data_IF_788920245113
#
_entry.id   IF_788920245113
#
_cell.length_a   1.000
_cell.length_b   1.000
_cell.length_c   1.000
_cell.angle_alpha   90.00
_cell.angle_beta   90.00
_cell.angle_gamma   90.00
#
_symmetry.space_group_name_H-M   'P 1'
#
loop_
_entity.id
_entity.type
_entity.pdbx_description
1 polymer ?
#
# COMPACT_ATOMS: atom_id res chain seq x y z
N UNK A 1 59.32 49.71 20.10
CA UNK A 1 60.18 50.57 18.80
C UNK A 1 59.05 50.70 17.72
N UNK A 2 58.81 52.07 18.21
CA UNK A 2 58.70 53.35 16.90
C UNK A 2 58.50 53.07 15.55
N UNK A 3 57.60 53.93 15.24
CA UNK A 3 57.45 55.40 14.65
C UNK A 3 56.52 55.09 13.70
N UNK A 4 55.38 55.87 13.79
CA UNK A 4 55.14 57.52 13.19
C UNK A 4 55.19 57.52 11.56
N UNK A 5 54.08 58.47 11.25
CA UNK A 5 54.13 59.38 10.24
C UNK A 5 52.63 59.48 9.66
N UNK A 6 51.97 60.48 10.14
CA UNK A 6 51.30 61.51 9.47
C UNK A 6 51.88 62.81 8.90
N UNK A 7 51.52 63.45 7.95
CA UNK A 7 50.11 64.19 7.75
C UNK A 7 49.59 65.02 6.49
N UNK A 8 48.55 65.48 6.18
CA UNK A 8 48.19 66.92 5.67
C UNK A 8 47.63 66.48 3.93
N UNK A 9 46.32 67.39 4.11
CA UNK A 9 45.64 68.06 3.65
C UNK A 9 45.32 68.99 2.70
N UNK A 10 44.07 69.35 2.63
CA UNK A 10 43.44 69.66 1.25
C UNK A 10 42.53 70.13 0.47
N UNK A 11 41.27 70.25 1.74
CA UNK A 11 40.45 71.51 0.53
C UNK A 11 40.66 72.70 0.37
N UNK A 12 40.38 73.35 -0.58
CA UNK A 12 38.74 73.69 -0.73
C UNK A 12 38.76 73.79 -2.27
N UNK A 13 36.92 74.44 -2.14
CA UNK A 13 36.37 75.46 -2.91
C UNK A 13 34.85 74.92 -3.66
N UNK A 14 33.78 75.87 -3.17
CA UNK A 14 32.59 76.06 -3.24
C UNK A 14 32.52 77.06 -4.67
N UNK A 15 31.67 76.79 -5.54
CA UNK A 15 31.13 77.91 -6.41
C UNK A 15 29.46 77.51 -6.57
N UNK A 16 28.48 78.53 -6.34
CA UNK A 16 27.63 78.43 -6.21
C UNK A 16 26.69 78.99 -7.59
N UNK A 17 25.67 78.54 -7.77
CA UNK A 17 24.31 79.18 -8.72
C UNK A 17 24.84 79.52 -10.47
N UNK A 18 23.68 79.73 -10.60
CA UNK A 18 22.72 80.06 -10.48
C UNK A 18 20.93 79.58 -11.41
N UNK A 19 19.88 79.71 -10.76
CA UNK A 19 18.78 80.07 -11.53
C UNK A 19 18.31 79.69 -13.42
N UNK A 20 17.68 79.04 -13.64
CA UNK A 20 16.43 79.28 -14.67
C UNK A 20 15.80 78.34 -15.39
N UNK A 21 14.71 78.01 -15.32
CA UNK A 21 13.08 77.85 -15.83
C UNK A 21 13.60 76.93 -17.22
N UNK A 22 12.68 75.99 -17.36
CA UNK A 22 11.96 76.02 -18.13
C UNK A 22 11.41 74.71 -18.65
N UNK A 23 10.17 74.23 -18.38
CA UNK A 23 9.08 73.72 -18.33
C UNK A 23 8.72 72.31 -19.09
N UNK A 24 7.68 71.21 -18.13
CA UNK A 24 6.95 70.63 -18.84
C UNK A 24 7.31 69.55 -20.33
N UNK A 25 7.75 68.35 -19.75
CA UNK A 25 7.40 67.31 -20.82
C UNK A 25 6.78 65.94 -19.70
N UNK A 26 5.02 65.84 -19.59
CA UNK A 26 4.62 64.97 -19.24
C UNK A 26 4.85 64.02 -20.17
N UNK A 27 5.26 62.84 -19.71
CA UNK A 27 5.26 61.37 -20.19
C UNK A 27 5.34 60.29 -19.29
N UNK A 28 4.13 60.07 -19.28
CA UNK A 28 3.23 59.29 -18.76
C UNK A 28 4.12 57.73 -19.01
N UNK A 29 4.97 57.21 -17.96
CA UNK A 29 5.46 55.75 -17.75
C UNK A 29 4.64 55.20 -16.73
N UNK A 30 3.70 54.48 -17.95
CA UNK A 30 2.73 53.65 -16.93
C UNK A 30 3.39 52.20 -16.51
N UNK A 31 3.79 52.36 -15.58
CA UNK A 31 4.33 51.18 -14.13
C UNK A 31 3.62 50.23 -14.81
N UNK A 32 3.24 49.02 -15.92
CA UNK A 32 2.78 48.15 -15.37
C UNK A 32 3.16 47.20 -14.79
N UNK A 33 2.28 47.24 -13.41
CA UNK A 33 2.43 46.65 -12.16
C UNK A 33 2.64 44.74 -13.03
N UNK A 34 3.22 44.38 -13.63
CA UNK A 34 2.89 42.67 -13.57
C UNK A 34 2.23 42.27 -12.06
N UNK A 35 1.57 42.63 -11.09
CA UNK A 35 1.10 41.75 -10.83
C UNK A 35 1.22 39.94 -10.68
N UNK A 36 2.10 39.71 -10.42
CA UNK A 36 2.66 38.81 -10.04
C UNK A 36 1.33 37.75 -9.59
N UNK A 37 0.51 36.48 -10.29
CA UNK A 37 -0.40 36.11 -9.61
C UNK A 37 0.62 34.53 -8.60
N UNK A 38 0.10 34.74 -7.30
CA UNK A 38 0.39 34.38 -6.62
C UNK A 38 0.70 32.59 -7.41
N UNK A 39 2.08 31.69 -7.84
CA UNK A 39 1.47 30.51 -8.31
C UNK A 39 0.90 29.45 -7.20
N UNK A 40 0.07 29.27 -8.22
CA UNK A 40 -1.04 28.03 -7.37
C UNK A 40 0.10 27.15 -7.82
N UNK A 41 0.69 26.75 -6.46
CA UNK A 41 1.27 25.47 -6.21
C UNK A 41 0.19 24.49 -6.36
N UNK A 42 0.45 23.72 -7.75
CA UNK A 42 0.03 22.78 -8.56
C UNK A 42 -0.41 21.41 -6.86
N UNK A 43 -1.22 21.98 -6.14
CA UNK A 43 -1.39 20.43 -5.52
C UNK A 43 -1.40 19.50 -6.30
N UNK A 44 -0.27 18.53 -6.85
CA UNK A 44 -0.84 17.50 -7.00
C UNK A 44 -1.24 16.20 -5.77
N UNK A 45 -1.97 17.07 -5.38
CA UNK A 45 -2.90 15.63 -4.66
C UNK A 45 -3.14 14.89 -5.80
N UNK A 46 -2.55 14.21 -6.03
CA UNK A 46 -2.91 12.15 -6.61
C UNK A 46 -4.31 12.23 -5.61
N UNK A 47 -5.09 12.64 -6.21
CA UNK A 47 -6.70 12.19 -5.44
C UNK A 47 -6.46 10.44 -4.71
N UNK A 48 -6.56 10.66 -3.57
CA UNK A 48 -5.98 9.49 -3.19
C UNK A 48 -7.26 8.64 -3.11
N UNK A 49 -7.42 7.52 -3.62
CA UNK A 49 -8.62 6.86 -3.87
C UNK A 49 -9.15 6.63 -2.55
N UNK A 50 -10.76 7.07 -2.12
CA UNK A 50 -11.50 7.08 -0.91
C UNK A 50 -10.89 5.77 -0.09
N UNK A 51 -10.87 5.97 1.44
CA UNK A 51 -10.40 4.65 2.07
C UNK A 51 -11.72 3.30 1.97
N UNK A 52 -10.86 2.29 1.72
CA UNK A 52 -11.70 1.10 1.99
C UNK A 52 -12.10 0.64 3.58
N UNK A 53 -13.28 0.05 3.96
CA UNK A 53 -13.40 -1.46 4.83
C UNK A 53 -12.85 -2.41 4.45
N UNK A 54 -11.81 -2.59 5.49
CA UNK A 54 -11.45 -3.94 5.33
C UNK A 54 -12.04 -5.16 6.64
N UNK A 55 -12.06 -6.10 6.49
CA UNK A 55 -12.63 -7.13 7.69
C UNK A 55 -11.28 -8.16 7.39
N UNK A 56 -11.13 -8.19 8.72
CA UNK A 56 -9.30 -9.22 8.72
C UNK A 56 -9.80 -10.19 9.77
N UNK A 57 -9.66 -11.46 8.67
CA UNK A 57 -9.96 -12.56 9.44
C UNK A 57 -8.78 -13.46 9.58
N UNK A 58 -8.02 -13.63 11.12
CA UNK A 58 -7.27 -13.70 11.47
C UNK A 58 -5.76 -12.92 11.70
N UNK A 59 -5.36 -12.66 12.82
CA UNK A 59 -4.71 -11.54 13.19
C UNK A 59 -3.17 -11.76 13.40
N UNK A 60 -3.17 -12.84 12.85
CA UNK A 60 -2.02 -13.51 13.14
C UNK A 60 -0.69 -12.62 12.11
N UNK A 61 0.36 -13.05 12.36
CA UNK A 61 2.57 -12.61 11.59
C UNK A 61 1.61 -11.89 10.23
N UNK A 62 1.24 -12.34 9.40
CA UNK A 62 0.93 -11.73 8.49
C UNK A 62 -0.27 -10.94 7.99
N UNK A 63 -1.72 -11.40 8.70
CA UNK A 63 -2.89 -10.51 8.87
C UNK A 63 -2.63 -9.30 9.73
N UNK A 64 -2.07 -9.24 11.08
CA UNK A 64 -1.41 -8.43 11.60
C UNK A 64 -0.53 -7.40 11.40
N UNK A 65 -0.06 -7.62 10.00
CA UNK A 65 1.32 -6.74 9.57
C UNK A 65 0.69 -6.12 8.60
N UNK A 66 -0.42 -7.04 7.43
CA UNK A 66 -0.98 -6.39 7.21
C UNK A 66 -2.23 -5.02 7.03
N UNK A 67 -2.98 -5.62 8.36
CA UNK A 67 -3.69 -4.18 9.54
C UNK A 67 -2.79 -3.42 9.62
N UNK A 68 -1.20 -3.20 9.92
CA UNK A 68 -0.58 -2.35 10.10
C UNK A 68 -0.60 -1.14 8.91
N UNK A 69 -0.16 -1.56 8.06
CA UNK A 69 0.53 -1.22 6.85
C UNK A 69 -0.95 -0.73 6.39
N UNK A 70 -2.09 -1.08 6.30
CA UNK A 70 -3.46 -0.99 5.97
C UNK A 70 -3.90 0.34 6.69
N UNK A 71 -3.85 0.51 7.95
CA UNK A 71 -4.11 1.31 8.85
C UNK A 71 -3.36 2.54 8.63
N UNK A 72 -2.12 2.41 8.42
CA UNK A 72 -1.32 3.80 7.96
C UNK A 72 -1.25 4.01 6.70
N UNK A 73 -1.95 3.58 6.15
CA UNK A 73 -2.77 4.32 4.16
C UNK A 73 -3.80 4.60 4.26
N UNK A 74 -4.34 4.45 5.75
CA UNK A 74 -6.05 5.71 5.63
C UNK A 74 -6.98 4.76 5.82
N UNK A 75 -7.00 3.10 5.88
CA UNK A 75 -8.29 2.52 5.60
C UNK A 75 -8.71 2.22 6.94
N UNK A 76 -9.97 1.77 6.84
CA UNK A 76 -10.88 1.74 8.68
C UNK A 76 -10.66 0.16 7.96
N UNK A 77 -10.23 -0.54 9.32
CA UNK A 77 -10.47 -2.07 9.57
C UNK A 77 -11.17 -2.50 10.68
N UNK A 78 -11.65 -3.78 10.73
CA UNK A 78 -12.05 -4.59 11.46
C UNK A 78 -10.99 -6.01 11.76
N UNK A 79 -10.17 -6.07 12.68
CA UNK A 79 -9.48 -6.80 13.06
C UNK A 79 -10.11 -8.10 13.84
N UNK A 80 -10.44 -9.37 13.21
CA UNK A 80 -10.93 -10.60 13.77
C UNK A 80 -9.83 -11.31 14.89
N UNK A 81 -10.28 -11.98 15.72
CA UNK A 81 -9.86 -13.59 16.04
C UNK A 81 -10.89 -14.31 16.81
N UNK A 82 -11.01 -15.52 17.59
CA UNK A 82 -12.09 -16.40 17.82
C UNK A 82 -12.43 -15.86 19.63
N UNK A 83 -11.22 -14.82 19.79
CA UNK A 83 -10.77 -14.14 21.08
C UNK A 83 -10.52 -12.65 20.73
N UNK A 84 -11.61 -11.57 20.33
CA UNK A 84 -11.59 -10.51 19.86
C UNK A 84 -10.72 -9.39 21.49
N UNK A 85 -11.37 -9.57 22.63
CA UNK A 85 -10.49 -8.91 23.86
C UNK A 85 -8.90 -9.05 23.84
N UNK A 86 -8.41 -10.04 23.02
CA UNK A 86 -6.68 -10.11 23.01
C UNK A 86 -6.03 -9.56 21.76
N UNK A 87 -6.80 -8.64 21.18
CA UNK A 87 -6.49 -7.89 20.28
C UNK A 87 -6.53 -6.50 20.47
N UNK A 88 -6.83 -6.50 21.23
CA UNK A 88 -7.06 -4.57 21.92
C UNK A 88 -5.83 -3.36 22.16
N UNK A 89 -4.66 -4.76 22.47
CA UNK A 89 -3.35 -4.28 22.25
C UNK A 89 -3.07 -3.44 20.73
N UNK A 90 -3.23 -4.84 19.62
CA UNK A 90 -3.20 -4.48 18.33
C UNK A 90 -3.73 -3.47 18.13
N UNK A 91 -5.23 -3.50 18.31
CA UNK A 91 -6.10 -2.45 17.73
C UNK A 91 -5.68 -0.66 17.99
N UNK A 92 -4.81 -0.69 19.44
CA UNK A 92 -4.50 0.36 20.09
C UNK A 92 -3.09 0.75 19.12
N UNK A 93 -2.47 -0.18 18.53
CA UNK A 93 -1.74 0.47 17.55
C UNK A 93 -1.82 1.02 16.55
N UNK A 94 -3.09 0.42 15.62
CA UNK A 94 -3.57 0.64 14.49
C UNK A 94 -4.23 1.75 15.10
N UNK A 95 -4.48 2.85 15.09
CA UNK A 95 -4.94 3.68 15.79
C UNK A 95 -6.48 3.99 15.34
N UNK A 96 -7.32 5.01 15.57
CA UNK A 96 -8.38 5.33 15.87
C UNK A 96 -9.36 4.74 14.77
N UNK A 97 -8.99 4.38 13.38
CA UNK A 97 -9.82 3.59 12.78
C UNK A 97 -9.69 2.25 12.55
N UNK A 98 -9.43 1.75 13.30
CA UNK A 98 -9.46 -0.07 13.79
C UNK A 98 -10.40 -0.63 14.62
N UNK A 99 -10.91 -1.38 15.02
CA UNK A 99 -11.51 -2.15 15.79
C UNK A 99 -11.14 -3.41 15.96
N UNK A 100 -11.11 -4.35 17.38
CA UNK A 100 -11.65 -5.74 17.38
C UNK A 100 -12.66 -6.28 16.67
N UNK A 101 -13.45 -7.19 16.51
CA UNK A 101 -14.40 -7.69 16.75
C UNK A 101 -14.43 -9.58 15.82
N UNK A 102 -15.13 -10.31 16.17
CA UNK A 102 -15.91 -11.41 15.68
C UNK A 102 -15.34 -11.32 14.64
N UNK A 103 -14.81 -12.66 13.93
CA UNK A 103 -15.16 -13.03 12.19
C UNK A 103 -16.10 -12.81 11.19
N UNK A 104 -16.93 -13.01 12.29
CA UNK A 104 -18.86 -12.81 11.43
C UNK A 104 -19.03 -11.41 11.21
N UNK A 105 -18.41 -10.38 12.07
CA UNK A 105 -18.42 -8.71 12.29
C UNK A 105 -17.54 -8.47 11.13
N UNK A 106 -16.56 -9.08 11.18
CA UNK A 106 -15.27 -8.37 10.22
C UNK A 106 -16.03 -9.00 8.74
N UNK A 107 -16.50 -9.98 8.28
CA UNK A 107 -17.00 -10.31 6.88
C UNK A 107 -18.37 -9.39 6.99
N UNK A 108 -19.01 -8.85 7.38
CA UNK A 108 -19.92 -8.06 7.44
C UNK A 108 -19.82 -6.33 7.38
N UNK A 109 -18.78 -6.07 8.15
CA UNK A 109 -17.97 -4.70 8.06
C UNK A 109 -17.39 -4.59 6.57
N UNK A 110 -16.41 -5.60 6.27
CA UNK A 110 -15.63 -5.50 4.68
C UNK A 110 -16.58 -5.30 4.01
N UNK A 111 -16.31 -4.13 2.91
CA UNK A 111 -16.19 -4.49 1.46
C UNK A 111 -14.68 -5.35 0.86
N UNK A 112 -13.98 -5.37 1.38
CA UNK A 112 -12.79 -6.67 0.98
C UNK A 112 -12.36 -6.77 2.58
N UNK A 113 -12.27 -8.57 2.50
CA UNK A 113 -12.13 -8.91 3.15
C UNK A 113 -11.00 -10.01 2.99
N UNK A 114 -9.56 -9.72 4.21
CA UNK A 114 -8.45 -10.50 3.94
C UNK A 114 -9.15 -11.62 4.54
N UNK A 115 -8.36 -13.26 4.64
CA UNK A 115 -8.43 -14.26 5.23
C UNK A 115 -7.14 -14.68 5.18
N UNK A 116 -6.25 -14.73 6.40
CA UNK A 116 -5.34 -14.60 6.65
C UNK A 116 -5.01 -15.89 8.22
N UNK A 117 -5.77 -17.19 8.23
CA UNK A 117 -5.88 -18.19 8.84
C UNK A 117 -4.85 -19.50 8.64
N UNK A 118 -4.39 -20.55 9.39
CA UNK A 118 -4.08 -21.77 9.02
C UNK A 118 -4.81 -22.20 8.16
N UNK A 119 -4.61 -23.10 7.04
CA UNK A 119 -4.47 -23.39 5.73
C UNK A 119 -6.27 -24.53 6.22
N UNK A 120 -5.78 -25.00 7.19
CA UNK A 120 -6.50 -26.30 7.51
C UNK A 120 -7.80 -25.60 7.91
N UNK A 121 -7.98 -24.38 8.79
CA UNK A 121 -9.40 -23.61 8.74
C UNK A 121 -9.89 -22.88 7.54
N UNK A 122 -9.34 -22.74 6.63
CA UNK A 122 -10.36 -21.87 5.45
C UNK A 122 -11.80 -22.81 5.04
N UNK A 123 -11.79 -24.25 5.38
CA UNK A 123 -13.31 -24.76 4.48
C UNK A 123 -14.49 -24.50 5.95
N UNK A 124 -13.46 -24.35 7.24
CA UNK A 124 -14.62 -24.05 8.06
C UNK A 124 -15.02 -22.45 8.28
N UNK A 125 -14.03 -21.26 8.19
CA UNK A 125 -14.66 -20.45 7.86
C UNK A 125 -15.87 -19.95 6.40
N UNK A 126 -15.57 -20.71 5.44
CA UNK A 126 -16.13 -20.86 4.27
C UNK A 126 -17.53 -21.41 4.98
N UNK A 127 -18.03 -22.23 5.03
CA UNK A 127 -19.00 -22.68 5.85
C UNK A 127 -19.93 -21.77 6.58
N UNK A 128 -19.19 -21.36 8.34
CA UNK A 128 -19.83 -20.16 9.13
C UNK A 128 -20.01 -18.90 8.75
N UNK A 129 -19.24 -18.61 7.71
CA UNK A 129 -20.07 -16.62 7.09
C UNK A 129 -19.75 -16.86 5.89
N UNK A 130 -20.17 -17.69 5.42
CA UNK A 130 -21.04 -18.27 3.71
C UNK A 130 -21.69 -17.24 3.50
N UNK A 131 -22.63 -16.27 4.05
CA UNK A 131 -23.53 -15.43 3.97
C UNK A 131 -22.97 -14.33 4.11
N UNK A 132 -22.28 -14.13 4.98
CA UNK A 132 -21.23 -12.60 5.04
C UNK A 132 -20.04 -12.68 4.11
N UNK A 133 -19.58 -13.36 3.65
CA UNK A 133 -18.88 -13.49 2.68
C UNK A 133 -19.38 -13.81 1.11
N UNK A 134 -20.89 -13.53 0.63
CA UNK A 134 -21.01 -13.84 -0.21
C UNK A 134 -20.73 -12.64 -1.04
N UNK A 135 -20.52 -12.59 -2.45
CA UNK A 135 -19.77 -11.52 -3.63
C UNK A 135 -19.17 -10.46 -2.81
N UNK A 136 -18.10 -10.90 -2.07
CA UNK A 136 -17.32 -9.86 -0.99
C UNK A 136 -15.88 -10.19 -1.89
N UNK A 137 -15.26 -8.92 -2.24
CA UNK A 137 -14.31 -9.22 -2.51
C UNK A 137 -13.13 -10.43 -1.18
N UNK A 138 -12.48 -11.00 -1.78
CA UNK A 138 -11.65 -12.38 -0.65
C UNK A 138 -10.15 -11.95 -1.44
N UNK A 139 -9.18 -11.05 0.06
CA UNK A 139 -7.56 -11.93 -0.18
C UNK A 139 -7.76 -13.33 0.39
N UNK A 140 -7.19 -14.10 -0.28
CA UNK A 140 -6.21 -14.96 0.80
C UNK A 140 -4.79 -15.51 1.17
N UNK A 141 -4.43 -15.59 1.83
CA UNK A 141 -2.88 -15.84 2.14
C UNK A 141 -2.51 -16.81 2.06
N UNK A 142 -3.56 -17.97 2.88
CA UNK A 142 -2.83 -19.23 3.34
C UNK A 142 -2.23 -19.99 2.46
N UNK A 143 -1.37 -20.48 3.27
CA UNK A 143 -0.23 -22.49 2.75
C UNK A 143 -0.42 -23.24 3.17
N UNK A 144 -1.19 -24.25 2.65
CA UNK A 144 -1.26 -25.86 3.17
C UNK A 144 -0.09 -26.22 3.08
N UNK A 145 0.27 -26.40 4.80
CA UNK A 145 1.22 -27.35 5.01
C UNK A 145 1.14 -28.77 5.54
N UNK A 146 1.58 -29.62 4.81
CA UNK A 146 1.30 -31.28 5.07
C UNK A 146 1.52 -31.23 6.94
N UNK A 147 2.78 -31.02 7.34
CA UNK A 147 3.08 -30.99 8.85
C UNK A 147 1.70 -30.44 9.57
N UNK A 148 1.16 -29.28 9.38
CA UNK A 148 0.34 -28.65 10.23
C UNK A 148 -1.15 -29.06 9.75
N UNK A 149 -1.64 -28.97 8.67
CA UNK A 149 -2.85 -29.38 7.74
C UNK A 149 -2.83 -30.66 7.33
N UNK A 150 -2.05 -31.42 7.63
CA UNK A 150 -2.84 -33.21 7.08
C UNK A 150 -2.58 -33.10 5.59
N UNK A 151 -3.61 -34.10 5.06
CA UNK A 151 -4.19 -34.97 4.23
C UNK A 151 -4.71 -34.18 3.17
N UNK A 152 -5.39 -32.90 4.01
CA UNK A 152 -5.90 -31.57 3.11
C UNK A 152 -5.01 -30.88 2.57
N UNK A 153 -3.85 -30.70 2.92
CA UNK A 153 -2.93 -30.03 2.42
C UNK A 153 -2.30 -31.08 1.39
N UNK A 154 -2.40 -31.91 1.21
CA UNK A 154 -1.72 -32.54 -0.07
C UNK A 154 -2.89 -32.54 -0.75
N UNK A 155 -4.04 -32.62 -1.06
CA UNK A 155 -5.10 -32.80 -1.61
C UNK A 155 -5.44 -31.26 -2.18
N UNK A 156 -5.16 -30.20 -1.09
CA UNK A 156 -4.86 -28.67 -1.94
C UNK A 156 -3.66 -28.64 -2.72
N UNK A 157 -2.44 -28.36 -2.52
CA UNK A 157 -1.36 -28.60 -3.58
C UNK A 157 -1.18 -29.47 -4.70
N UNK A 158 -2.11 -30.53 -4.78
CA UNK A 158 -2.54 -31.53 -5.95
C UNK A 158 -3.09 -30.59 -6.87
N UNK A 159 -4.47 -29.85 -6.46
CA UNK A 159 -5.10 -29.05 -7.03
C UNK A 159 -4.57 -27.73 -7.65
N UNK A 160 -3.83 -27.42 -6.84
CA UNK A 160 -3.63 -26.07 -7.00
C UNK A 160 -3.97 -25.25 -5.70
N UNK A 161 -3.40 -24.45 -4.98
CA UNK A 161 -4.10 -23.90 -3.83
C UNK A 161 -5.30 -22.59 -4.09
N UNK A 162 -5.16 -21.93 -5.23
CA UNK A 162 -5.78 -21.15 -5.88
C UNK A 162 -7.69 -21.79 -6.03
N UNK A 163 -7.37 -23.00 -6.91
CA UNK A 163 -8.11 -23.75 -7.15
C UNK A 163 -9.09 -24.21 -5.62
N UNK A 164 -8.27 -24.98 -5.05
CA UNK A 164 -8.83 -25.79 -3.58
C UNK A 164 -9.54 -24.50 -2.64
N UNK A 165 -8.70 -23.24 -2.68
CA UNK A 165 -9.38 -21.73 -1.72
C UNK A 165 -10.37 -21.71 -2.53
N UNK A 166 -11.05 -21.74 -3.61
CA UNK A 166 -11.81 -21.76 -4.18
C UNK A 166 -13.02 -22.15 -3.98
N UNK A 167 -13.47 -23.77 -3.81
CA UNK A 167 -13.98 -24.76 -3.35
C UNK A 167 -14.22 -24.23 -1.46
N UNK A 168 -13.26 -24.00 -1.13
CA UNK A 168 -13.65 -23.97 0.14
C UNK A 168 -14.26 -22.51 0.68
N UNK A 169 -14.07 -21.59 -0.19
CA UNK A 169 -14.88 -20.22 -0.10
C UNK A 169 -16.29 -19.90 -1.47
N UNK A 170 -16.52 -20.73 -1.55
CA UNK A 170 -18.01 -20.72 -2.31
C UNK A 170 -18.58 -18.97 -2.75
N UNK A 171 -18.67 -18.83 -3.69
CA UNK A 171 -19.67 -16.96 -3.64
C UNK A 171 -19.04 -15.76 -3.23
N UNK A 172 -17.77 -15.99 -3.04
CA UNK A 172 -16.65 -14.93 -3.16
C UNK A 172 -15.86 -14.69 -4.59
N UNK A 173 -15.79 -13.45 -4.46
CA UNK A 173 -15.05 -13.00 -5.74
C UNK A 173 -13.45 -13.02 -4.89
N UNK A 174 -12.64 -14.29 -5.20
CA UNK A 174 -11.33 -14.37 -4.78
C UNK A 174 -10.05 -13.93 -5.49
N UNK A 175 -9.36 -13.88 -4.74
CA UNK A 175 -8.02 -13.29 -5.07
C UNK A 175 -6.86 -13.46 -4.55
N UNK A 176 -6.03 -14.92 -5.06
CA UNK A 176 -4.73 -15.47 -3.70
C UNK A 176 -3.74 -14.05 -4.24
N UNK A 177 -3.35 -13.61 -2.31
CA UNK A 177 -2.41 -12.56 -2.61
C UNK A 177 -1.87 -12.60 -1.23
N UNK A 178 0.06 -12.21 -1.18
CA UNK A 178 0.74 -12.79 0.09
C UNK A 178 0.96 -13.62 0.62
N UNK A 179 0.22 -15.05 -0.21
CA UNK A 179 0.83 -16.14 0.38
C UNK A 179 2.88 -16.45 -0.55
N UNK A 180 3.28 -15.65 -0.68
CA UNK A 180 4.38 -16.30 -1.46
C UNK A 180 5.33 -15.21 -0.64
N UNK A 181 5.15 -14.48 0.31
CA UNK A 181 6.15 -13.70 1.22
C UNK A 181 5.94 -13.91 2.48
N UNK A 182 7.33 -14.41 2.76
CA UNK A 182 7.38 -14.61 5.08
C UNK A 182 7.05 -13.29 5.47
N UNK A 183 6.43 -13.62 6.45
CA UNK A 183 5.93 -12.38 7.38
C UNK A 183 7.07 -11.45 8.00
N UNK A 184 8.54 -11.78 8.00
CA UNK A 184 9.56 -10.97 8.36
C UNK A 184 9.81 -10.05 6.95
N UNK A 185 10.25 -10.45 5.99
CA UNK A 185 10.36 -9.50 4.63
C UNK A 185 8.85 -8.92 4.40
N UNK A 186 7.99 -9.02 4.98
CA UNK A 186 6.58 -8.35 4.49
C UNK A 186 6.78 -7.42 5.42
N UNK A 187 6.88 -7.55 6.86
CA UNK A 187 6.98 -6.33 8.00
C UNK A 187 8.33 -5.07 7.50
N UNK A 188 9.32 -6.13 7.40
CA UNK A 188 10.91 -5.01 6.83
C UNK A 188 10.81 -4.59 5.65
N UNK A 189 9.84 -5.02 4.10
CA UNK A 189 10.41 -4.43 2.96
C UNK A 189 9.08 -4.19 2.77
N UNK A 190 8.28 -3.09 3.56
CA UNK A 190 7.23 -2.83 3.26
C UNK A 190 7.68 -1.18 2.74
N UNK A 191 7.18 -0.89 1.75
CA UNK A 191 7.93 1.22 1.79
C UNK A 191 9.28 1.10 1.57
N UNK A 192 9.71 0.40 1.55
CA UNK A 192 11.12 -0.01 0.97
C UNK A 192 12.16 1.20 0.15
N UNK A 193 13.26 2.07 0.64
CA UNK A 193 14.08 2.63 -0.46
C UNK A 193 14.11 1.80 -1.98
N UNK A 194 14.04 2.81 -2.98
CA UNK A 194 14.21 1.87 -4.25
C UNK A 194 13.03 1.22 -4.92
N UNK A 195 13.44 0.63 -6.08
CA UNK A 195 12.20 -0.32 -6.77
C UNK A 195 11.73 -1.47 -5.65
N UNK A 196 9.87 -1.11 -5.46
CA UNK A 196 9.38 -2.24 -4.42
C UNK A 196 9.66 -3.67 -5.08
N UNK A 197 9.45 -4.20 -3.70
CA UNK A 197 9.52 -6.08 -4.26
C UNK A 197 8.44 -6.18 -4.66
N UNK A 198 7.85 -7.06 -5.46
CA UNK A 198 6.66 -7.66 -5.77
C UNK A 198 5.66 -8.68 -5.32
N UNK A 199 4.39 -8.60 -5.48
CA UNK A 199 3.36 -9.59 -4.91
C UNK A 199 3.02 -10.33 -5.98
N UNK A 200 2.67 -11.44 -6.17
CA UNK A 200 2.21 -11.91 -6.69
C UNK A 200 0.57 -11.98 -6.72
N UNK A 201 -0.36 -12.18 -7.68
CA UNK A 201 -1.81 -11.69 -7.29
C UNK A 201 -2.20 -13.02 -8.49
N UNK A 202 -3.50 -13.93 -7.95
CA UNK A 202 -4.53 -14.43 -9.04
C UNK A 202 -5.64 -14.56 -8.97
N UNK A 203 -6.53 -14.39 -9.49
CA UNK A 203 -7.86 -14.16 -9.35
C UNK A 203 -8.95 -13.97 -10.69
N UNK A 204 -10.05 -14.20 -11.07
CA UNK A 204 -10.76 -14.49 -11.75
C UNK A 204 -11.30 -13.10 -11.80
N UNK A 205 -11.88 -12.28 -11.65
CA UNK A 205 -12.43 -11.26 -11.03
C UNK A 205 -11.23 -9.93 -11.10
N UNK A 206 -11.92 -9.30 -12.76
CA UNK A 206 -11.30 -7.87 -12.74
C UNK A 206 -11.41 -6.78 -11.86
N UNK A 207 -12.38 -6.49 -11.45
CA UNK A 207 -12.57 -5.57 -10.33
C UNK A 207 -11.51 -6.14 -8.76
N UNK A 208 -11.69 -6.88 -8.29
CA UNK A 208 -11.31 -7.42 -7.02
C UNK A 208 -9.81 -8.07 -7.54
N UNK A 209 -9.12 -7.90 -8.76
CA UNK A 209 -7.78 -7.88 -8.97
C UNK A 209 -7.33 -6.48 -8.65
N UNK A 210 -7.94 -5.35 -9.27
CA UNK A 210 -7.77 -3.82 -9.37
C UNK A 210 -7.89 -3.18 -7.84
N UNK A 211 -9.03 -4.07 -7.16
CA UNK A 211 -8.84 -3.56 -5.21
C UNK A 211 -7.71 -4.25 -4.62
N UNK A 212 -7.53 -5.94 -5.10
CA UNK A 212 -6.19 -6.12 -5.04
C UNK A 212 -5.12 -5.84 -4.96
N UNK A 213 -4.61 -5.03 -6.21
CA UNK A 213 -3.29 -4.58 -6.77
C UNK A 213 -3.21 -3.14 -6.17
N UNK A 214 -4.22 -2.41 -5.54
CA UNK A 214 -4.52 -1.10 -4.92
C UNK A 214 -4.01 -1.49 -3.59
N UNK A 215 -4.18 -2.75 -2.84
CA UNK A 215 -4.10 -2.88 -1.62
C UNK A 215 -2.65 -3.35 -1.25
N UNK A 216 -2.38 -4.46 -2.48
CA UNK A 216 -0.87 -4.29 -2.65
C UNK A 216 -0.15 -3.06 -2.40
N UNK A 217 -0.36 -1.95 -3.59
CA UNK A 217 0.67 -0.81 -3.55
C UNK A 217 0.52 -0.34 -2.15
N UNK A 218 -1.09 -0.31 -1.18
CA UNK A 218 -1.03 0.21 -0.04
C UNK A 218 -0.05 0.14 0.66
N UNK A 219 -0.10 -1.82 0.70
CA UNK A 219 0.98 -2.03 1.69
C UNK A 219 2.70 -2.06 1.56
N UNK A 220 2.80 -1.28 0.52
CA UNK A 220 4.49 -0.56 -0.09
C UNK A 220 4.85 -1.40 -1.05
N UNK A 221 4.50 -2.19 -2.12
CA UNK A 221 4.44 -3.76 -2.90
C UNK A 221 4.01 -3.14 -3.76
N UNK A 222 4.70 -4.02 -4.81
CA UNK A 222 4.42 -3.72 -6.26
C UNK A 222 3.77 -5.04 -7.17
N UNK A 223 2.12 -5.36 -7.33
CA UNK A 223 1.32 -6.17 -7.76
C UNK A 223 1.54 -6.44 -9.33
N UNK A 224 1.93 -8.38 -9.29
CA UNK A 224 2.06 -8.64 -10.43
C UNK A 224 0.83 -9.53 -10.74
N UNK A 225 -0.27 -9.27 -11.49
CA UNK A 225 -1.16 -10.05 -11.96
C UNK A 225 -0.81 -11.60 -12.76
N UNK A 226 -0.67 -12.15 -12.11
CA UNK A 226 -0.24 -13.83 -13.29
C UNK A 226 -1.32 -14.37 -13.67
N UNK A 227 -2.88 -14.28 -13.18
CA UNK A 227 -3.62 -14.69 -14.01
C UNK A 227 -5.11 -15.01 -13.42
N UNK A 228 -5.07 -16.36 -13.96
CA UNK A 228 -6.76 -17.02 -13.45
C UNK A 228 -6.05 -17.40 -11.85
N UNK A 229 -7.16 -17.95 -11.12
CA UNK A 229 -6.57 -19.09 -9.91
C UNK A 229 -5.82 -19.89 -10.04
N UNK A 230 -6.27 -20.60 -10.97
CA UNK A 230 -5.58 -21.66 -11.43
C UNK A 230 -3.96 -21.67 -11.51
N UNK A 231 -3.53 -20.28 -12.04
CA UNK A 231 -1.85 -19.76 -11.58
C UNK A 231 -1.66 -19.41 -10.56
N UNK A 232 -2.34 -19.91 -9.42
CA UNK A 232 -1.86 -19.46 -8.09
C UNK A 232 -0.86 -20.13 -7.61
N UNK A 233 -1.05 -21.88 -8.75
CA UNK A 233 0.12 -23.07 -8.54
C UNK A 233 1.30 -22.57 -8.88
N UNK A 234 1.60 -21.31 -9.42
CA UNK A 234 3.16 -20.85 -9.68
C UNK A 234 4.11 -20.08 -9.33
N UNK A 235 3.40 -19.36 -8.09
CA UNK A 235 3.45 -18.90 -6.89
C UNK A 235 3.23 -19.86 -5.23
N UNK A 236 3.08 -20.37 -5.48
CA UNK A 236 2.52 -21.90 -4.11
C UNK A 236 4.18 -22.41 -3.46
N UNK A 237 3.78 -22.94 -2.45
CA UNK A 237 4.68 -23.44 -1.70
C UNK A 237 5.46 -24.50 -2.46
N UNK A 238 7.02 -24.32 -2.36
CA UNK A 238 7.58 -25.28 -3.48
C UNK A 238 8.09 -24.52 -4.98
N UNK A 239 7.88 -23.49 -5.11
CA UNK A 239 8.32 -23.34 -6.65
C UNK A 239 9.02 -22.27 -6.63
N UNK A 240 9.89 -21.95 -7.80
CA UNK A 240 11.17 -21.12 -7.89
C UNK A 240 10.71 -19.36 -7.02
N UNK A 241 9.58 -19.09 -6.85
CA UNK A 241 9.41 -17.64 -6.86
C UNK A 241 9.19 -17.65 -5.02
N UNK A 242 8.52 -18.85 -4.91
CA UNK A 242 8.06 -18.77 -2.99
C UNK A 242 8.95 -18.20 -1.78
N UNK A 243 8.42 -17.29 -1.58
CA UNK A 243 9.67 -16.66 -0.18
C UNK A 243 10.51 -15.73 -0.89
N UNK A 244 10.57 -15.64 -2.04
CA UNK A 244 11.87 -14.78 -3.17
C UNK A 244 11.26 -13.28 -3.07
N UNK A 245 12.60 -12.73 -2.73
CA UNK A 245 12.10 -11.48 -2.94
C UNK A 245 13.10 -10.69 -4.28
N UNK A 246 11.49 -10.62 -4.70
CA UNK A 246 12.08 -10.45 -6.42
C UNK A 246 11.44 -8.64 -6.75
N UNK A 247 11.81 -7.97 -7.73
CA UNK A 247 11.06 -6.75 -8.16
C UNK A 247 10.30 -7.36 -9.34
N UNK A 248 9.41 -6.54 -9.94
CA UNK A 248 7.56 -6.59 -10.83
C UNK A 248 9.09 -7.55 -11.72
N UNK A 249 9.92 -6.35 -12.88
CA UNK A 249 11.03 -7.72 -13.73
C UNK A 249 11.28 -8.71 -13.04
N UNK A 250 11.78 -9.09 -12.40
CA UNK A 250 12.40 -10.30 -12.20
C UNK A 250 10.95 -11.51 -11.89
N UNK A 251 10.01 -11.01 -11.25
CA UNK A 251 9.01 -11.91 -11.00
C UNK A 251 8.50 -12.52 -12.36
N UNK A 252 7.77 -11.10 -13.27
CA UNK A 252 7.38 -11.71 -14.58
C UNK A 252 8.27 -12.36 -15.12
N UNK A 253 9.28 -12.30 -15.06
CA UNK A 253 10.50 -13.27 -16.14
C UNK A 253 10.17 -14.85 -15.74
N UNK A 254 10.76 -14.96 -14.09
CA UNK A 254 10.67 -16.23 -13.44
C UNK A 254 9.34 -16.41 -13.87
N UNK A 255 8.30 -15.93 -14.15
CA UNK A 255 6.93 -16.44 -14.52
C UNK A 255 6.58 -16.72 -16.12
N UNK A 256 7.41 -16.18 -17.06
CA UNK A 256 6.99 -16.31 -18.23
C UNK A 256 6.36 -15.71 -18.22
N UNK A 257 5.90 -14.41 -17.93
CA UNK A 257 4.99 -13.51 -18.22
C UNK A 257 5.41 -12.24 -19.09
N UNK A 258 6.69 -12.03 -19.67
CA UNK A 258 7.46 -11.06 -20.84
C UNK A 258 7.45 -11.15 -21.83
N UNK A 259 6.21 -12.69 -22.02
CA UNK A 259 6.74 -13.31 -23.67
C UNK A 259 5.47 -12.61 -24.61
N UNK A 260 4.45 -12.05 -23.89
CA UNK A 260 3.60 -11.29 -24.84
C UNK A 260 3.63 -9.97 -25.26
#
# INVERSE_FOLDING_TARGET
MSAAGRPLSGTPLQRALPWSAWVAAALAWGACMTVAAPARESESSAARAAPLKIGIIGAGHIGGTLASLWAKAGHELLVSSRHPEQLQGLVRSLGPRARAGTPREAGLFGDVVLISVPYAALPQVGRDLKTELRGKIVLETGNPYPQRDGDMALEARRKGTGVASAEYLPGVRLVRAFNAINSDDLAHEAHRGGEPFAIPLAGEDREALEVAQRLVRDAGFEPVVVGPLARARDFDVGTAVYTRLMTARELRRALGLDTR
#
